data_IF_903587625487
#
_entry.id   IF_903587625487
#
_cell.length_a   1.000
_cell.length_b   1.000
_cell.length_c   1.000
_cell.angle_alpha   90.00
_cell.angle_beta   90.00
_cell.angle_gamma   90.00
#
_symmetry.space_group_name_H-M   'P 1'
#
loop_
_entity.id
_entity.type
_entity.pdbx_description
1 polymer ?
#
# COMPACT_ATOMS: atom_id res chain seq x y z
N UNK A 1 33.96 -17.48 14.70
CA UNK A 1 34.07 -15.89 15.11
C UNK A 1 33.30 -15.45 16.29
N UNK A 2 33.99 -14.76 17.05
CA UNK A 2 33.59 -14.38 18.35
C UNK A 2 33.41 -12.94 17.83
N UNK A 3 32.20 -12.01 18.55
CA UNK A 3 32.37 -10.50 18.59
C UNK A 3 32.57 -10.51 20.70
N UNK A 4 33.47 -9.54 20.64
CA UNK A 4 33.24 -9.61 21.92
C UNK A 4 33.92 -7.78 22.03
N UNK A 5 33.38 -7.05 23.43
CA UNK A 5 33.40 -5.72 23.44
C UNK A 5 34.50 -5.48 24.59
N UNK A 6 35.89 -4.79 24.62
CA UNK A 6 36.39 -5.00 25.58
C UNK A 6 37.10 -3.01 25.23
N UNK A 7 37.34 -3.13 26.84
CA UNK A 7 37.67 -1.46 26.88
C UNK A 7 39.51 -1.72 26.76
N UNK A 8 39.77 -0.53 25.72
CA UNK A 8 41.27 -0.40 25.26
C UNK A 8 41.75 -0.04 26.42
N UNK A 9 43.34 1.24 26.27
CA UNK A 9 44.11 1.78 27.09
C UNK A 9 43.43 3.25 27.21
N UNK A 10 42.98 4.02 26.68
CA UNK A 10 42.00 5.11 27.35
C UNK A 10 40.90 5.50 27.55
N UNK A 11 40.59 3.87 28.24
CA UNK A 11 39.26 3.42 28.90
C UNK A 11 37.91 3.55 27.68
N UNK A 12 38.11 3.65 26.76
CA UNK A 12 37.20 3.57 25.61
C UNK A 12 36.67 1.88 25.19
N UNK A 13 35.13 1.90 24.88
CA UNK A 13 35.15 0.40 24.72
C UNK A 13 35.03 0.53 23.39
N UNK A 14 35.78 -1.03 22.59
CA UNK A 14 36.08 -0.93 21.19
C UNK A 14 35.73 -3.21 20.96
N UNK A 15 34.76 -2.77 20.30
CA UNK A 15 33.76 -4.05 19.53
C UNK A 15 35.42 -4.82 18.85
N UNK A 16 35.35 -6.01 19.09
CA UNK A 16 36.81 -7.02 18.26
C UNK A 16 35.74 -8.69 17.60
N UNK A 17 36.12 -8.17 16.23
CA UNK A 17 35.99 -9.50 15.77
C UNK A 17 37.39 -10.13 16.21
N UNK A 18 37.08 -11.57 16.32
CA UNK A 18 38.49 -12.23 16.71
C UNK A 18 38.05 -14.04 16.02
N UNK A 19 38.97 -13.86 14.66
CA UNK A 19 39.33 -15.45 14.15
C UNK A 19 40.44 -15.88 14.89
N UNK A 20 40.26 -17.28 15.56
CA UNK A 20 41.23 -18.19 15.93
C UNK A 20 41.32 -19.16 14.57
N UNK A 21 43.08 -19.04 14.49
CA UNK A 21 43.29 -19.67 13.34
C UNK A 21 44.59 -20.65 13.68
N UNK A 22 44.82 -21.16 14.81
CA UNK A 22 45.18 -22.33 14.99
C UNK A 22 45.26 -22.54 16.79
N UNK A 23 45.08 -23.76 17.12
CA UNK A 23 44.34 -23.85 18.93
C UNK A 23 45.43 -25.24 19.15
N UNK A 24 46.65 -25.26 19.84
CA UNK A 24 47.13 -26.20 20.33
C UNK A 24 47.18 -26.73 21.87
N UNK A 25 46.61 -28.04 21.94
CA UNK A 25 46.03 -28.25 22.91
C UNK A 25 46.56 -29.63 24.05
N UNK A 26 46.85 -28.89 24.83
CA UNK A 26 47.89 -29.92 26.16
C UNK A 26 46.87 -30.66 27.51
N UNK A 27 47.32 -31.31 27.84
CA UNK A 27 45.99 -32.06 29.51
C UNK A 27 46.35 -30.84 30.01
N UNK A 28 47.05 -29.93 30.35
CA UNK A 28 47.29 -28.29 31.11
C UNK A 28 46.66 -27.54 30.76
N UNK A 29 47.32 -27.42 29.26
CA UNK A 29 46.92 -25.78 29.06
C UNK A 29 46.25 -26.24 27.42
N UNK A 30 45.73 -24.84 27.06
CA UNK A 30 45.04 -24.28 25.31
C UNK A 30 46.27 -23.06 25.11
N UNK A 31 46.44 -23.36 23.64
CA UNK A 31 47.05 -22.05 23.60
C UNK A 31 46.45 -21.31 22.31
N UNK A 32 45.31 -20.33 21.98
CA UNK A 32 45.70 -20.09 20.45
C UNK A 32 45.71 -18.95 19.94
N UNK A 33 46.11 -19.02 18.30
CA UNK A 33 46.90 -18.04 18.18
C UNK A 33 45.27 -17.29 17.00
N UNK A 34 45.12 -16.02 17.50
CA UNK A 34 43.64 -15.19 17.28
C UNK A 34 44.81 -13.93 16.39
N UNK A 35 43.87 -13.39 15.77
CA UNK A 35 43.73 -11.88 15.03
C UNK A 35 42.16 -11.36 15.73
N UNK A 36 42.38 -10.30 15.85
CA UNK A 36 41.32 -9.25 16.07
C UNK A 36 41.29 -8.43 15.25
N UNK A 37 39.73 -8.33 14.98
CA UNK A 37 39.69 -6.82 13.54
C UNK A 37 39.32 -5.90 14.44
N UNK A 38 39.65 -4.20 14.86
CA UNK A 38 38.61 -3.71 15.61
C UNK A 38 37.01 -3.60 14.46
N UNK A 39 35.77 -3.49 14.84
CA UNK A 39 34.59 -3.20 14.37
C UNK A 39 33.99 -2.13 14.51
N UNK A 40 34.39 -1.57 15.34
CA UNK A 40 33.55 -0.81 16.10
C UNK A 40 33.16 -0.02 15.55
N UNK A 41 33.78 1.56 14.71
CA UNK A 41 33.13 1.77 13.26
C UNK A 41 32.26 1.38 12.61
N UNK A 42 32.12 -0.03 12.11
CA UNK A 42 31.50 -0.63 11.58
C UNK A 42 30.59 -0.84 11.72
N UNK A 43 29.83 -1.92 13.12
CA UNK A 43 29.26 -2.04 13.93
C UNK A 43 28.59 -0.59 14.50
N UNK A 44 28.89 0.26 14.30
CA UNK A 44 28.05 1.78 14.56
C UNK A 44 27.56 2.42 13.50
N UNK A 45 28.52 2.33 12.26
CA UNK A 45 27.82 2.70 10.80
C UNK A 45 26.82 1.74 10.49
N UNK A 46 26.66 0.13 10.84
CA UNK A 46 25.67 -0.35 10.88
C UNK A 46 24.32 -0.29 11.26
N UNK A 47 24.82 -0.07 13.03
CA UNK A 47 23.55 0.30 13.55
C UNK A 47 23.03 1.97 13.40
N UNK A 48 23.87 2.65 12.92
CA UNK A 48 22.89 3.93 12.65
C UNK A 48 22.04 3.85 11.44
N UNK A 49 22.68 3.01 10.31
CA UNK A 49 22.09 2.90 9.25
C UNK A 49 20.92 2.00 9.14
N UNK A 50 20.65 0.85 10.31
CA UNK A 50 19.13 0.57 10.73
C UNK A 50 18.51 1.44 11.24
N UNK A 51 18.84 2.13 12.28
CA UNK A 51 18.31 2.81 13.02
C UNK A 51 17.69 4.71 12.20
N UNK A 52 18.75 4.96 10.88
CA UNK A 52 17.90 5.59 9.65
C UNK A 52 16.92 5.06 9.24
N UNK A 53 16.81 3.74 8.97
CA UNK A 53 15.89 2.97 8.06
C UNK A 53 14.70 2.34 8.89
N UNK A 54 14.74 2.44 9.75
CA UNK A 54 13.50 2.14 11.05
C UNK A 54 12.65 3.19 10.53
N UNK A 55 13.40 4.76 11.14
CA UNK A 55 12.56 5.78 11.35
C UNK A 55 12.18 6.15 9.55
N UNK A 56 13.12 6.37 8.69
CA UNK A 56 12.00 6.32 7.21
C UNK A 56 11.14 5.14 7.01
N UNK A 57 11.20 4.27 7.80
CA UNK A 57 9.67 2.97 7.64
C UNK A 57 9.20 3.37 8.50
N UNK A 58 8.94 4.13 9.70
CA UNK A 58 8.41 4.58 10.38
C UNK A 58 7.46 6.17 9.37
N UNK A 59 8.42 7.08 9.42
CA UNK A 59 7.78 7.89 8.39
C UNK A 59 7.07 7.49 7.27
N UNK A 60 7.06 5.93 6.80
CA UNK A 60 6.40 5.88 5.69
C UNK A 60 5.13 5.08 6.15
N UNK A 61 5.19 5.15 7.24
CA UNK A 61 3.43 4.66 7.80
C UNK A 61 2.26 5.81 7.97
N UNK A 62 3.34 6.62 8.14
CA UNK A 62 2.06 8.19 8.27
C UNK A 62 2.03 8.67 6.73
N UNK A 63 2.04 8.18 5.51
CA UNK A 63 1.81 8.64 4.54
C UNK A 63 0.72 7.22 4.22
N UNK A 64 0.66 6.13 4.47
CA UNK A 64 -0.31 4.95 4.51
C UNK A 64 -1.26 5.22 5.12
N UNK A 65 -1.38 6.22 5.59
CA UNK A 65 -2.40 6.31 7.24
C UNK A 65 -3.51 7.22 6.10
N UNK A 66 -2.88 7.94 5.06
CA UNK A 66 -3.53 8.96 4.49
C UNK A 66 -4.06 8.23 3.24
N UNK A 67 -3.50 7.26 2.73
CA UNK A 67 -3.29 6.52 1.77
C UNK A 67 -4.63 6.42 0.98
N UNK A 68 -5.91 6.25 1.66
CA UNK A 68 -7.07 5.88 0.90
C UNK A 68 -7.98 7.39 0.82
N UNK A 69 -7.71 8.00 0.11
CA UNK A 69 -8.93 9.80 0.01
C UNK A 69 -9.99 8.72 -0.36
N UNK A 70 -11.25 8.59 0.59
CA UNK A 70 -12.82 8.85 0.25
C UNK A 70 -12.83 10.09 0.17
N UNK A 71 -13.54 10.51 -0.58
CA UNK A 71 -13.75 11.80 -0.86
C UNK A 71 -14.93 11.79 -1.36
N UNK A 72 -15.75 12.72 -0.77
CA UNK A 72 -17.44 13.20 -1.67
C UNK A 72 -17.08 15.08 -2.63
N UNK A 73 -17.61 14.10 -3.63
CA UNK A 73 -17.87 14.55 -4.61
C UNK A 73 -18.77 15.87 -4.84
N UNK A 74 -20.12 14.84 -4.69
CA UNK A 74 -21.64 15.55 -4.51
C UNK A 74 -22.51 14.77 -3.09
N UNK A 75 -23.65 15.66 -2.68
CA UNK A 75 -24.38 14.81 -1.61
C UNK A 75 -24.74 13.62 -1.89
N UNK A 76 -24.81 12.71 -1.14
CA UNK A 76 -24.99 10.98 -1.69
C UNK A 76 -24.07 10.91 -2.68
N UNK A 77 -22.94 11.27 -2.88
CA UNK A 77 -22.06 10.62 -4.17
C UNK A 77 -20.58 10.89 -3.46
N UNK A 78 -19.86 9.35 -3.52
CA UNK A 78 -18.20 9.08 -3.19
C UNK A 78 -17.60 9.04 -4.21
N UNK A 79 -16.27 9.36 -3.84
CA UNK A 79 -15.34 9.11 -5.17
C UNK A 79 -13.83 7.90 -4.17
N UNK A 80 -13.92 7.03 -4.33
CA UNK A 80 -12.54 5.72 -4.07
C UNK A 80 -11.42 5.99 -4.83
N UNK A 81 -10.81 6.86 -5.58
CA UNK A 81 -9.71 6.13 -6.23
C UNK A 81 -8.57 5.36 -6.00
N UNK A 82 -7.97 4.61 -6.61
CA UNK A 82 -7.16 3.53 -6.42
C UNK A 82 -5.57 3.60 -6.87
N UNK A 83 -4.87 3.86 -6.25
CA UNK A 83 -3.45 4.82 -6.77
C UNK A 83 -2.25 3.46 -6.83
N UNK A 84 -1.34 3.24 -7.78
CA UNK A 84 -0.37 2.36 -7.80
C UNK A 84 -0.80 0.60 -7.29
N UNK A 85 0.13 -0.09 -6.72
CA UNK A 85 0.28 -1.35 -6.28
C UNK A 85 -1.00 -1.49 -5.89
N UNK A 86 -2.14 -2.72 -5.98
CA UNK A 86 -3.14 -3.05 -5.74
C UNK A 86 -2.74 -4.83 -4.79
N UNK A 87 -2.16 -4.22 -3.34
CA UNK A 87 -2.17 -5.60 -2.51
C UNK A 87 -3.05 -5.67 -1.29
N UNK A 88 -3.10 -7.11 -0.66
CA UNK A 88 -4.54 -6.95 0.03
C UNK A 88 -4.46 -5.98 1.36
N UNK A 89 -3.61 -5.66 1.56
CA UNK A 89 -3.67 -4.78 2.96
C UNK A 89 -4.22 -3.26 2.44
N UNK A 90 -3.70 -2.39 1.75
CA UNK A 90 -3.91 -1.50 0.76
C UNK A 90 -5.99 -1.83 0.47
N UNK A 91 -6.06 -2.73 -0.10
CA UNK A 91 -7.29 -3.30 -0.82
C UNK A 91 -8.65 -3.39 0.69
N UNK A 92 -7.88 -3.76 1.84
CA UNK A 92 -8.83 -4.21 2.88
C UNK A 92 -8.98 -2.78 3.66
N UNK A 93 -8.45 -1.93 3.81
CA UNK A 93 -8.57 -0.66 4.30
C UNK A 93 -8.99 0.69 3.46
N UNK A 94 -8.87 0.15 1.87
CA UNK A 94 -9.67 1.04 0.94
C UNK A 94 -11.60 0.60 1.09
N UNK A 95 -11.61 -0.85 1.32
CA UNK A 95 -12.87 -0.97 1.67
C UNK A 95 -13.63 -0.51 3.08
N UNK A 96 -12.65 -0.99 4.23
CA UNK A 96 -13.20 -0.40 5.39
C UNK A 96 -13.84 1.01 5.41
N UNK A 97 -12.47 2.40 4.81
CA UNK A 97 -12.69 3.81 5.11
C UNK A 97 -13.99 3.92 4.02
N UNK A 98 -14.49 2.87 2.96
CA UNK A 98 -15.48 2.96 1.87
C UNK A 98 -16.77 2.49 2.58
N UNK A 99 -16.70 1.75 2.96
CA UNK A 99 -17.99 1.14 4.04
C UNK A 99 -18.17 2.08 4.94
N UNK A 100 -17.71 2.94 5.61
CA UNK A 100 -17.37 3.56 7.09
C UNK A 100 -18.07 4.89 6.42
N UNK A 101 -17.33 5.53 5.34
CA UNK A 101 -17.72 6.99 4.43
C UNK A 101 -19.42 6.55 4.35
N UNK A 102 -19.40 5.91 3.79
CA UNK A 102 -20.79 5.54 2.83
C UNK A 102 -22.24 5.64 4.03
N UNK A 103 -21.81 4.40 5.15
CA UNK A 103 -22.89 4.88 6.32
C UNK A 103 -22.95 6.04 7.01
N UNK A 104 -21.74 6.65 7.03
CA UNK A 104 -22.19 7.98 7.70
C UNK A 104 -22.24 9.07 6.94
N UNK A 105 -22.01 9.42 5.66
CA UNK A 105 -22.49 10.12 4.18
C UNK A 105 -23.79 10.00 3.80
N UNK A 106 -24.48 8.80 3.93
CA UNK A 106 -25.56 7.95 3.40
C UNK A 106 -25.57 7.76 2.15
N UNK A 107 -24.56 7.76 1.34
CA UNK A 107 -23.84 7.66 0.10
C UNK A 107 -24.85 7.03 -0.73
N UNK A 108 -25.55 7.40 -1.57
CA UNK A 108 -25.86 6.59 -2.67
C UNK A 108 -25.02 6.05 -3.47
N UNK A 109 -24.18 7.03 -4.12
CA UNK A 109 -23.11 6.25 -5.13
C UNK A 109 -22.00 6.07 -4.85
N UNK A 110 -21.36 5.52 -4.93
CA UNK A 110 -19.68 5.35 -4.88
C UNK A 110 -18.67 5.19 -6.35
N UNK A 111 -18.09 6.38 -6.90
CA UNK A 111 -17.06 6.07 -7.74
C UNK A 111 -15.83 5.68 -7.95
N UNK A 112 -15.22 4.44 -8.04
CA UNK A 112 -14.55 3.57 -7.44
C UNK A 112 -13.54 3.86 -8.98
N UNK A 113 -12.28 4.57 -8.77
CA UNK A 113 -11.42 4.76 -10.10
C UNK A 113 -9.98 4.39 -9.91
N UNK A 114 -10.05 3.72 -10.81
CA UNK A 114 -8.62 2.81 -11.36
C UNK A 114 -7.79 3.13 -12.32
N UNK A 115 -7.57 4.34 -12.84
CA UNK A 115 -7.12 4.99 -13.42
C UNK A 115 -5.88 4.95 -13.02
N UNK A 116 -5.27 4.66 -12.23
CA UNK A 116 -3.97 4.66 -11.77
C UNK A 116 -3.24 3.24 -11.26
N UNK A 117 -3.87 2.15 -11.69
CA UNK A 117 -3.88 0.97 -11.66
C UNK A 117 -2.90 0.38 -13.09
N UNK A 118 -1.87 -0.06 -13.04
CA UNK A 118 -1.35 -0.63 -14.17
C UNK A 118 -1.76 -1.87 -14.80
N UNK A 119 -1.96 -2.92 -13.71
CA UNK A 119 -2.39 -3.81 -14.39
C UNK A 119 -3.47 -4.76 -13.15
N UNK A 120 -4.29 -5.12 -13.83
CA UNK A 120 -5.51 -5.93 -13.21
C UNK A 120 -4.97 -7.14 -13.34
N UNK A 121 -4.96 -8.33 -12.17
CA UNK A 121 -4.81 -9.62 -11.93
C UNK A 121 -6.27 -10.15 -11.27
N UNK A 122 -6.23 -11.34 -10.95
CA UNK A 122 -7.67 -12.11 -10.41
C UNK A 122 -7.70 -11.49 -9.19
N UNK A 123 -6.40 -11.42 -8.60
CA UNK A 123 -6.84 -11.32 -7.49
C UNK A 123 -7.16 -9.72 -6.88
N UNK A 124 -6.75 -8.55 -7.74
CA UNK A 124 -7.31 -7.17 -7.43
C UNK A 124 -9.05 -7.16 -8.33
N UNK A 125 -9.17 -7.93 -8.87
CA UNK A 125 -10.22 -7.80 -9.52
C UNK A 125 -11.37 -8.53 -8.37
N UNK A 126 -10.60 -9.38 -7.67
CA UNK A 126 -11.77 -9.88 -6.64
C UNK A 126 -11.92 -8.95 -5.75
N UNK A 127 -10.69 -8.10 -5.17
CA UNK A 127 -11.18 -7.26 -3.95
C UNK A 127 -12.31 -6.20 -4.42
N UNK A 128 -11.83 -5.81 -5.98
CA UNK A 128 -13.02 -4.95 -6.16
C UNK A 128 -14.10 -5.07 -6.24
N UNK A 129 -14.55 -6.56 -6.96
CA UNK A 129 -16.26 -7.16 -6.83
C UNK A 129 -16.22 -7.30 -5.48
N UNK A 130 -15.69 -7.59 -4.76
CA UNK A 130 -16.05 -7.72 -3.16
C UNK A 130 -16.37 -6.39 -1.97
N UNK A 131 -15.69 -5.29 -2.75
CA UNK A 131 -15.74 -4.24 -2.32
C UNK A 131 -16.75 -3.63 -2.95
N UNK A 132 -17.41 -3.44 -3.93
CA UNK A 132 -18.57 -3.00 -4.42
C UNK A 132 -19.93 -3.99 -4.34
N UNK A 133 -19.68 -5.04 -4.01
CA UNK A 133 -20.69 -6.01 -3.24
C UNK A 133 -21.09 -5.77 -1.71
N UNK A 134 -20.24 -5.72 -1.18
CA UNK A 134 -20.81 -5.05 0.23
C UNK A 134 -20.70 -3.40 0.64
N UNK A 135 -20.12 -2.96 -0.44
CA UNK A 135 -21.35 -1.15 -0.68
C UNK A 135 -22.86 -1.64 -1.17
N UNK A 136 -22.22 -2.59 -1.93
CA UNK A 136 -23.90 -2.67 -2.16
C UNK A 136 -25.45 -3.34 -1.34
N UNK A 137 -24.62 -4.03 -0.12
CA UNK A 137 -25.50 -4.45 0.66
C UNK A 137 -25.39 -2.89 1.77
N UNK A 138 -25.02 -2.24 1.55
CA UNK A 138 -25.40 -0.88 2.34
C UNK A 138 -26.07 -0.28 1.52
N UNK A 139 -26.65 -0.64 0.67
CA UNK A 139 -27.60 0.60 -0.42
C UNK A 139 -26.80 1.47 -1.72
N UNK A 140 -25.10 1.57 -1.16
CA UNK A 140 -24.92 2.30 -1.75
C UNK A 140 -24.26 1.94 -3.46
N UNK A 141 -24.97 1.53 -4.59
CA UNK A 141 -24.45 1.79 -5.94
C UNK A 141 -23.43 1.86 -6.41
N UNK A 142 -22.59 1.03 -6.82
CA UNK A 142 -21.02 1.18 -7.35
C UNK A 142 -20.73 1.46 -8.82
N UNK A 143 -19.93 2.77 -9.22
CA UNK A 143 -19.55 2.66 -10.66
C UNK A 143 -17.92 2.32 -10.88
N UNK A 144 -17.25 1.66 -11.50
CA UNK A 144 -16.03 1.42 -11.39
C UNK A 144 -15.42 2.42 -12.98
N UNK A 145 -14.67 3.61 -12.64
CA UNK A 145 -14.10 4.30 -13.77
C UNK A 145 -13.23 4.07 -14.16
N UNK A 146 -12.09 4.62 -15.14
CA UNK A 146 -10.64 4.33 -15.66
C UNK A 146 -10.01 2.59 -16.15
N UNK A 147 -11.57 2.41 -16.58
CA UNK A 147 -11.12 1.00 -17.70
C UNK A 147 -10.45 1.41 -18.67
N UNK A 148 -9.22 1.39 -18.60
CA UNK A 148 -8.26 1.07 -20.27
C UNK A 148 -8.29 -0.02 -20.90
N UNK A 149 -8.03 0.09 -22.08
CA UNK A 149 -8.14 -1.05 -23.14
C UNK A 149 -7.64 -2.77 -23.03
N UNK A 150 -5.92 -1.82 -22.45
CA UNK A 150 -5.41 -3.45 -21.55
C UNK A 150 -6.61 -4.08 -20.68
N UNK A 151 -6.79 -3.44 -19.63
CA UNK A 151 -7.63 -3.75 -18.55
C UNK A 151 -9.00 -4.35 -18.86
N UNK A 152 -9.59 -3.99 -19.70
CA UNK A 152 -11.03 -4.59 -19.93
C UNK A 152 -10.89 -5.68 -21.01
N UNK A 153 -9.29 -5.91 -21.96
CA UNK A 153 -9.19 -7.39 -22.34
C UNK A 153 -8.64 -8.21 -21.09
N UNK A 154 -7.62 -8.11 -20.46
CA UNK A 154 -7.51 -8.87 -19.18
C UNK A 154 -8.45 -9.08 -18.50
N UNK A 155 -9.37 -8.48 -17.83
CA UNK A 155 -11.15 -9.09 -17.14
C UNK A 155 -11.88 -9.68 -18.27
N UNK A 156 -11.98 -9.31 -19.59
CA UNK A 156 -12.34 -11.02 -20.34
C UNK A 156 -11.61 -11.62 -20.49
N UNK A 157 -10.16 -11.81 -20.41
CA UNK A 157 -9.40 -13.42 -20.95
C UNK A 157 -9.46 -13.78 -19.73
N UNK A 158 -9.23 -13.45 -18.33
CA UNK A 158 -9.50 -13.47 -17.09
C UNK A 158 -11.23 -14.51 -16.64
N UNK A 159 -12.30 -14.20 -17.53
CA UNK A 159 -13.14 -15.22 -17.21
C UNK A 159 -14.18 -14.51 -16.16
N UNK A 160 -13.87 -12.66 -15.73
CA UNK A 160 -14.16 -12.60 -14.70
C UNK A 160 -15.79 -11.86 -15.39
N UNK A 161 -16.44 -12.30 -14.37
CA UNK A 161 -18.25 -11.70 -14.61
C UNK A 161 -18.05 -10.26 -14.11
N UNK A 162 -18.02 -9.25 -14.82
CA UNK A 162 -18.89 -7.72 -13.90
C UNK A 162 -19.84 -7.59 -14.36
N UNK A 163 -20.47 -8.23 -15.49
CA UNK A 163 -21.82 -7.91 -15.67
C UNK A 163 -23.00 -7.02 -14.69
N UNK A 164 -22.65 -7.34 -13.71
CA UNK A 164 -23.48 -6.70 -12.39
C UNK A 164 -22.49 -4.91 -12.19
N UNK A 165 -21.50 -4.80 -12.38
CA UNK A 165 -20.58 -3.54 -12.19
C UNK A 165 -21.15 -2.97 -13.27
N UNK A 166 -22.04 -1.68 -12.83
CA UNK A 166 -21.85 -0.26 -14.34
C UNK A 166 -20.33 0.18 -14.29
N UNK A 167 -19.76 0.31 -15.42
CA UNK A 167 -18.53 0.97 -15.96
C UNK A 167 -18.79 2.52 -16.65
N UNK A 168 -18.05 3.19 -16.44
CA UNK A 168 -18.07 4.37 -17.15
C UNK A 168 -16.79 5.17 -17.63
N UNK A 169 -15.97 5.30 -18.91
CA UNK A 169 -15.02 5.61 -19.05
C UNK A 169 -14.23 6.83 -18.24
N UNK A 170 -14.54 7.41 -17.65
CA UNK A 170 -14.19 8.58 -16.89
C UNK A 170 -14.67 8.97 -15.29
N UNK A 171 -14.45 9.59 -14.60
CA UNK A 171 -14.87 10.44 -13.12
C UNK A 171 -16.06 11.38 -13.72
N UNK A 172 -15.57 12.23 -14.76
CA UNK A 172 -16.76 13.02 -15.06
C UNK A 172 -17.86 12.27 -15.51
N UNK A 173 -17.81 11.07 -16.14
CA UNK A 173 -18.80 10.69 -17.06
C UNK A 173 -19.82 9.46 -15.41
N UNK A 174 -18.90 9.27 -14.63
CA UNK A 174 -19.18 8.78 -13.56
C UNK A 174 -20.20 9.14 -12.58
N UNK A 175 -19.49 10.68 -12.66
CA UNK A 175 -20.13 11.70 -11.70
C UNK A 175 -21.46 12.06 -12.60
N UNK A 176 -21.98 12.09 -13.68
CA UNK A 176 -22.89 12.98 -14.60
C UNK A 176 -23.93 11.42 -14.38
N UNK A 177 -23.19 10.51 -14.68
CA UNK A 177 -24.32 9.18 -14.32
C UNK A 177 -25.15 8.94 -12.66
N UNK A 178 -24.22 9.10 -11.82
CA UNK A 178 -24.93 9.66 -10.33
C UNK A 178 -25.63 10.06 -10.43
N UNK A 179 -25.27 11.39 -10.41
CA UNK A 179 -26.32 12.72 -10.17
C UNK A 179 -27.67 12.45 -11.28
N UNK A 180 -27.27 12.33 -12.47
CA UNK A 180 -28.90 11.65 -13.03
C UNK A 180 -29.61 10.65 -12.49
N UNK A 181 -29.09 9.70 -12.00
CA UNK A 181 -29.56 8.62 -10.96
C UNK A 181 -30.54 9.18 -9.83
N UNK A 182 -29.66 10.05 -9.06
CA UNK A 182 -30.12 11.14 -7.96
C UNK A 182 -30.63 11.99 -8.32
N UNK A 183 -31.81 12.27 -9.66
CA UNK A 183 -32.45 12.99 -10.07
C UNK A 183 -32.23 14.48 -10.35
N UNK A 184 -31.33 14.64 -10.85
CA UNK A 184 -30.29 15.85 -11.11
C UNK A 184 -29.96 15.39 -12.73
N UNK A 185 -30.23 17.14 -13.22
CA UNK A 185 -30.02 17.25 -14.54
C UNK A 185 -28.52 17.55 -14.78
N UNK A 186 -27.88 16.77 -15.53
CA UNK A 186 -26.60 18.12 -15.77
C UNK A 186 -26.70 18.10 -17.86
N UNK A 187 -26.73 19.39 -17.55
CA UNK A 187 -26.17 20.15 -18.95
C UNK A 187 -25.02 20.44 -19.38
N UNK A 188 -24.19 20.49 -20.61
CA UNK A 188 -23.18 21.19 -21.23
C UNK A 188 -24.06 22.82 -21.26
N UNK A 189 -23.29 23.68 -20.95
CA UNK A 189 -23.43 25.07 -21.07
C UNK A 189 -22.97 25.01 -22.87
N UNK A 190 -24.50 25.70 -23.63
CA UNK A 190 -24.70 25.08 -25.21
C UNK A 190 -23.15 25.83 -25.25
N UNK A 191 -22.40 25.91 -26.61
CA UNK A 191 -21.62 26.48 -27.31
C UNK A 191 -22.28 28.10 -27.64
N UNK A 192 -22.12 28.78 -26.89
CA UNK A 192 -22.76 30.20 -27.72
C UNK A 192 -22.29 29.98 -28.96
N UNK A 193 -23.00 30.36 -30.15
CA UNK A 193 -22.43 30.68 -31.69
C UNK A 193 -22.46 32.49 -31.49
#
# INVERSE_FOLDING_TARGET
MYTTTIPVGDGTLRDFVSTVYQVEWTPEHAVALSIARDVTEQNQAMAALREANDSLAAQGRLIEELSVPVVTLWDGVLSAPIVGAVDSHRSSRLTEALLTAITRQRAAFAIIDITGVPIVDTQVANYLIQMMQAATLLGCQCLLVGIGPEIAQTVVQLGLDLSAIRTAPTMQRGLEIALMSLGYRVQRPGKGG
#
